data_IF_753310474818
#
_entry.id   IF_753310474818
#
_cell.length_a   1.000
_cell.length_b   1.000
_cell.length_c   1.000
_cell.angle_alpha   90.00
_cell.angle_beta   90.00
_cell.angle_gamma   90.00
#
_symmetry.space_group_name_H-M   'P 1'
#
loop_
_entity.id
_entity.type
_entity.pdbx_description
1 polymer ?
#
# COMPACT_ATOMS: atom_id res chain seq x y z
N UNK A 1 9.45 -3.90 20.09
CA UNK A 1 9.22 -3.61 18.99
C UNK A 1 8.17 -2.16 19.08
N UNK A 2 8.87 -0.87 18.52
CA UNK A 2 7.80 0.37 18.67
C UNK A 2 6.44 0.41 17.93
N UNK A 3 5.70 0.48 18.78
CA UNK A 3 4.39 0.88 18.36
C UNK A 3 4.09 1.71 17.00
N UNK A 4 3.92 1.14 15.95
CA UNK A 4 3.22 1.78 14.95
C UNK A 4 2.29 1.83 14.51
N UNK A 5 1.81 3.63 13.93
CA UNK A 5 0.15 3.05 13.75
C UNK A 5 0.06 2.95 11.60
N UNK A 6 1.09 2.45 11.33
CA UNK A 6 1.38 2.19 9.81
C UNK A 6 0.45 1.01 9.32
N UNK A 7 0.14 0.39 10.48
CA UNK A 7 -0.50 -1.49 10.22
C UNK A 7 -1.99 -0.81 10.71
N UNK A 8 -2.45 0.66 11.18
CA UNK A 8 -3.51 0.50 11.43
C UNK A 8 -4.50 0.52 10.21
N UNK A 9 -6.14 0.02 10.75
CA UNK A 9 -6.87 -0.64 9.61
C UNK A 9 -7.80 0.89 8.80
N UNK A 10 -6.45 0.99 7.89
CA UNK A 10 -6.99 2.67 7.13
C UNK A 10 -8.06 2.36 5.87
N UNK A 11 -8.78 2.87 5.08
CA UNK A 11 -9.24 3.09 3.87
C UNK A 11 -8.13 3.11 3.14
N UNK A 12 -8.70 2.26 1.70
CA UNK A 12 -7.89 1.74 0.45
C UNK A 12 -6.30 1.05 0.76
N UNK A 13 -5.81 1.06 2.36
CA UNK A 13 -4.65 0.59 2.28
C UNK A 13 -4.48 -0.80 2.45
N UNK A 14 -3.35 -1.55 1.29
CA UNK A 14 -2.70 -2.67 1.15
C UNK A 14 -2.41 -3.33 1.94
N UNK A 15 -3.15 -4.46 2.76
CA UNK A 15 -2.14 -5.58 3.89
C UNK A 15 -2.02 -6.85 3.44
N UNK A 16 -1.11 -7.46 3.47
CA UNK A 16 -0.77 -8.88 4.31
C UNK A 16 -1.43 -9.72 5.46
N UNK A 17 -2.33 -10.18 5.14
CA UNK A 17 -3.37 -10.82 6.45
C UNK A 17 -3.18 -12.24 6.93
N UNK A 18 -2.29 -12.15 7.92
CA UNK A 18 -1.76 -13.27 8.56
C UNK A 18 -2.68 -13.90 9.67
N UNK A 19 -3.01 -15.43 10.05
CA UNK A 19 -2.66 -15.82 11.66
C UNK A 19 -1.90 -14.89 12.19
N UNK A 20 -2.40 -14.62 13.71
CA UNK A 20 -2.26 -13.96 14.81
C UNK A 20 -0.52 -14.86 15.17
N UNK A 21 -0.44 -15.88 14.95
CA UNK A 21 0.58 -17.12 15.65
C UNK A 21 1.91 -17.63 14.61
N UNK A 22 1.72 -16.72 13.06
CA UNK A 22 2.23 -17.22 12.23
C UNK A 22 2.44 -16.11 10.89
N UNK A 23 3.22 -15.02 11.18
CA UNK A 23 3.25 -14.06 10.02
C UNK A 23 3.88 -14.41 8.64
N UNK A 24 4.41 -15.69 8.55
CA UNK A 24 5.25 -16.25 7.44
C UNK A 24 3.71 -17.14 6.48
N UNK A 25 2.73 -17.20 7.05
CA UNK A 25 1.62 -17.73 6.21
C UNK A 25 0.56 -16.42 5.92
N UNK A 26 0.34 -16.75 5.25
CA UNK A 26 -0.71 -15.37 4.67
C UNK A 26 -2.34 -15.88 3.83
N UNK A 27 -3.04 -14.86 3.60
CA UNK A 27 -4.17 -15.23 3.08
C UNK A 27 -3.63 -14.99 1.64
N UNK A 28 -4.27 -16.10 0.81
CA UNK A 28 -3.89 -16.20 -0.62
C UNK A 28 -4.94 -16.77 -1.70
N UNK A 29 -4.74 -15.83 -2.87
CA UNK A 29 -5.84 -16.91 -4.11
C UNK A 29 -5.39 -17.35 -4.60
N UNK A 30 -5.06 -18.55 -4.06
CA UNK A 30 -4.49 -19.70 -5.20
C UNK A 30 -5.14 -20.23 -6.34
N UNK A 31 -5.86 -19.83 -6.51
CA UNK A 31 -6.68 -19.89 -8.05
C UNK A 31 -8.34 -19.13 -8.57
N UNK A 32 -8.89 -19.33 -9.24
CA UNK A 32 -9.70 -18.59 -9.80
C UNK A 32 -10.91 -17.68 -8.95
N UNK A 33 -11.18 -18.69 -7.82
CA UNK A 33 -12.15 -18.48 -6.97
C UNK A 33 -11.68 -18.86 -5.41
N UNK A 34 -10.65 -19.78 -5.20
CA UNK A 34 -10.45 -20.39 -3.82
C UNK A 34 -9.36 -19.02 -3.18
N UNK A 35 -9.42 -19.55 -2.10
CA UNK A 35 -8.19 -18.75 -0.73
C UNK A 35 -7.56 -19.75 -0.06
N UNK A 36 -6.69 -19.91 0.73
CA UNK A 36 -6.02 -20.62 1.21
C UNK A 36 -5.15 -19.59 2.24
N UNK A 37 -4.46 -20.07 3.53
CA UNK A 37 -2.92 -19.87 3.91
C UNK A 37 -2.37 -20.10 3.20
N UNK A 38 -0.98 -19.81 2.39
CA UNK A 38 -0.06 -19.71 2.10
C UNK A 38 1.34 -19.64 2.46
N UNK A 39 2.28 -19.97 2.18
CA UNK A 39 4.28 -19.58 2.71
C UNK A 39 4.32 -17.52 1.99
N UNK A 40 4.17 -17.19 2.88
CA UNK A 40 4.68 -15.54 2.24
C UNK A 40 5.67 -15.09 0.85
N UNK A 41 5.31 -14.91 0.33
CA UNK A 41 5.91 -14.95 -1.59
C UNK A 41 5.91 -13.22 -1.53
N UNK A 42 4.92 -12.33 -0.94
CA UNK A 42 4.51 -11.00 -1.02
C UNK A 42 4.11 -10.93 -2.58
N UNK A 43 3.83 -11.62 -3.34
CA UNK A 43 2.72 -11.62 -4.65
C UNK A 43 1.93 -10.96 -4.79
N UNK A 44 1.06 -10.20 -5.83
CA UNK A 44 0.02 -10.15 -5.82
C UNK A 44 -1.34 -10.44 -5.04
N UNK A 45 -1.76 -11.67 -5.33
CA UNK A 45 -2.56 -12.38 -5.03
C UNK A 45 -2.73 -12.45 -3.19
N UNK A 46 -1.40 -12.15 -2.62
CA UNK A 46 -1.41 -12.30 -1.49
C UNK A 46 -1.80 -10.92 -0.64
N UNK A 47 -1.98 -9.94 -1.50
CA UNK A 47 -1.90 -8.31 -1.39
C UNK A 47 -3.42 -8.33 -1.01
N UNK A 48 -4.21 -7.28 0.33
CA UNK A 48 -5.60 -7.36 0.28
C UNK A 48 -5.96 -5.92 0.25
N UNK A 49 -6.63 -5.36 -0.06
CA UNK A 49 -7.23 -3.98 -0.03
C UNK A 49 -8.48 -3.66 0.82
N UNK A 50 -8.14 -2.91 1.63
CA UNK A 50 -9.45 -2.64 2.23
C UNK A 50 -10.36 -1.93 2.05
N UNK A 51 -11.81 -1.70 1.82
CA UNK A 51 -12.53 -0.77 1.02
C UNK A 51 -13.28 -0.43 2.51
N UNK A 52 -13.85 0.64 2.86
CA UNK A 52 -14.96 0.43 3.89
C UNK A 52 -16.03 1.59 3.12
N UNK A 53 -17.14 0.77 3.61
CA UNK A 53 -18.34 1.45 3.39
C UNK A 53 -18.67 2.25 4.61
N UNK A 54 -19.02 3.54 4.47
CA UNK A 54 -19.32 4.51 6.02
C UNK A 54 -20.90 4.11 6.18
N UNK A 55 -21.95 3.82 5.61
CA UNK A 55 -23.43 3.48 5.81
C UNK A 55 -22.99 1.86 6.52
N UNK A 56 -22.22 1.34 6.25
CA UNK A 56 -22.22 -0.14 6.83
C UNK A 56 -21.04 -0.09 7.86
N UNK A 57 -20.58 0.33 8.19
CA UNK A 57 -19.14 0.96 9.20
C UNK A 57 -18.73 -0.40 8.91
N UNK A 58 -18.35 -1.17 7.89
CA UNK A 58 -17.36 -2.64 7.50
C UNK A 58 -17.00 -2.10 5.99
N UNK A 59 -16.13 -3.03 5.88
CA UNK A 59 -15.05 -3.23 4.84
C UNK A 59 -15.23 -4.00 4.02
N UNK A 60 -15.18 -4.02 2.80
CA UNK A 60 -14.93 -4.96 1.51
C UNK A 60 -13.00 -5.61 1.70
N UNK A 61 -12.89 -7.03 1.55
CA UNK A 61 -11.10 -7.07 1.52
C UNK A 61 -10.94 -7.40 0.07
N UNK A 62 -10.06 -6.98 -0.49
CA UNK A 62 -10.60 -6.91 -2.17
C UNK A 62 -8.65 -7.09 -2.35
N UNK A 63 -8.93 -8.51 -2.98
CA UNK A 63 -7.57 -8.88 -3.76
C UNK A 63 -6.91 -8.28 -4.63
N UNK A 64 -5.51 -7.65 -4.57
CA UNK A 64 -4.73 -6.90 -5.68
C UNK A 64 -3.95 -7.49 -6.82
N UNK A 65 -4.82 -8.69 -7.29
CA UNK A 65 -3.69 -9.73 -8.47
C UNK A 65 -4.29 -9.03 -9.68
N UNK A 66 -5.27 -7.91 -10.05
CA UNK A 66 -5.72 -7.39 -10.96
C UNK A 66 -7.27 -7.53 -11.35
N UNK A 67 -7.65 -9.09 -10.73
CA UNK A 67 -9.13 -9.46 -11.01
C UNK A 67 -9.73 -8.70 -9.70
N UNK A 68 -10.15 -7.79 -9.38
CA UNK A 68 -10.87 -7.05 -8.15
C UNK A 68 -11.73 -7.99 -7.27
N UNK A 69 -11.55 -8.83 -6.66
CA UNK A 69 -12.45 -9.75 -6.92
C UNK A 69 -12.29 -9.59 -5.30
N UNK A 70 -13.43 -9.88 -4.48
CA UNK A 70 -13.54 -9.85 -2.69
C UNK A 70 -13.76 -10.76 -2.25
N UNK A 71 -13.24 -10.79 -0.47
CA UNK A 71 -13.16 -12.26 0.09
C UNK A 71 -14.59 -12.26 -0.06
N UNK A 72 -15.44 -13.55 -0.02
CA UNK A 72 -16.63 -13.57 0.59
C UNK A 72 -16.83 -15.05 1.18
N UNK A 73 -18.21 -14.58 1.81
CA UNK A 73 -18.65 -15.70 2.79
C UNK A 73 -19.70 -16.36 1.47
N UNK A 74 -19.15 -17.98 1.39
CA UNK A 74 -20.17 -18.56 0.67
C UNK A 74 -21.64 -19.24 1.56
N UNK A 75 -22.09 -18.43 2.19
CA UNK A 75 -23.79 -18.66 2.60
C UNK A 75 -24.53 -19.37 2.20
N UNK A 76 -25.45 -20.02 2.35
CA UNK A 76 -25.19 -20.62 4.14
C UNK A 76 -24.11 -21.81 4.51
N UNK A 77 -23.13 -22.51 3.71
CA UNK A 77 -21.88 -23.09 3.98
C UNK A 77 -20.79 -22.47 4.98
N UNK A 78 -20.14 -22.93 5.57
CA UNK A 78 -18.67 -21.94 6.46
C UNK A 78 -17.81 -21.83 5.43
N UNK A 79 -17.59 -22.36 4.07
CA UNK A 79 -16.69 -21.86 3.48
C UNK A 79 -16.40 -20.61 2.91
N UNK A 80 -15.26 -20.09 2.64
CA UNK A 80 -14.86 -18.48 1.93
C UNK A 80 -14.38 -18.64 0.66
N UNK A 81 -14.60 -17.74 -0.36
CA UNK A 81 -13.74 -17.56 -1.60
C UNK A 81 -13.47 -15.88 -1.76
N UNK A 82 -13.38 -15.55 -2.97
CA UNK A 82 -13.34 -14.70 -3.95
C UNK A 82 -14.16 -14.73 -4.78
N UNK A 83 -15.03 -13.64 -4.96
CA UNK A 83 -16.11 -13.28 -5.89
C UNK A 83 -15.88 -11.68 -6.47
N UNK A 84 -17.02 -12.13 -7.74
CA UNK A 84 -16.78 -10.94 -8.00
C UNK A 84 -18.01 -9.64 -6.69
N UNK A 85 -17.32 -8.61 -7.16
CA UNK A 85 -18.25 -7.75 -6.06
C UNK A 85 -19.76 -7.58 -6.87
N UNK A 86 -20.90 -7.60 -6.09
CA UNK A 86 -22.33 -7.49 -5.87
C UNK A 86 -22.47 -6.62 -4.56
N UNK A 87 -21.87 -6.10 -4.11
CA UNK A 87 -22.46 -5.27 -3.11
C UNK A 87 -23.27 -6.09 -2.09
N UNK A 88 -22.79 -7.57 -1.52
CA UNK A 88 -23.80 -8.35 -1.07
C UNK A 88 -23.15 -8.44 0.50
N UNK A 89 -24.31 -8.52 1.50
CA UNK A 89 -23.96 -8.01 2.60
C UNK A 89 -22.91 -9.36 3.15
N UNK A 90 -22.94 -10.16 2.47
CA UNK A 90 -21.80 -11.62 2.87
C UNK A 90 -20.44 -11.34 2.60
N UNK A 91 -20.23 -10.04 1.61
CA UNK A 91 -18.76 -9.38 1.44
C UNK A 91 -18.34 -8.58 2.01
N UNK A 92 -19.10 -7.79 2.78
CA UNK A 92 -19.01 -7.04 4.20
C UNK A 92 -18.44 -7.46 5.40
N UNK A 93 -16.92 -7.03 5.77
CA UNK A 93 -16.69 -7.43 7.06
C UNK A 93 -16.21 -6.56 8.29
N UNK A 94 -16.95 -6.79 9.53
CA UNK A 94 -15.97 -5.78 10.53
C UNK A 94 -15.07 -6.33 11.00
N UNK A 95 -13.82 -5.34 10.82
CA UNK A 95 -12.22 -5.28 11.31
C UNK A 95 -12.23 -5.05 12.69
N UNK A 96 -12.48 -5.83 14.09
CA UNK A 96 -12.15 -5.26 15.42
C UNK A 96 -10.61 -5.27 15.50
N UNK A 97 -9.80 -4.44 15.71
CA UNK A 97 -8.92 -4.62 16.14
C UNK A 97 -8.45 -4.37 17.77
N UNK A 98 -7.47 -5.01 18.60
CA UNK A 98 -7.42 -4.92 19.67
C UNK A 98 -6.29 -3.93 19.99
N UNK A 99 -6.15 -3.17 20.16
CA UNK A 99 -5.01 -1.91 20.59
C UNK A 99 -3.33 -2.80 21.06
N UNK A 100 -3.63 -3.39 21.90
CA UNK A 100 -2.53 -3.67 22.82
C UNK A 100 -1.57 -4.92 21.79
N UNK A 101 -2.48 -5.88 21.55
CA UNK A 101 -2.45 -7.30 20.72
C UNK A 101 -2.11 -6.82 19.04
N UNK A 102 -2.09 -5.62 18.77
CA UNK A 102 -2.87 -5.72 17.41
C UNK A 102 -3.64 -6.79 16.50
N UNK A 103 -3.77 -8.24 17.17
CA UNK A 103 -4.53 -8.66 16.40
C UNK A 103 -6.08 -8.16 16.27
N UNK A 104 -6.34 -8.57 15.10
CA UNK A 104 -7.83 -8.17 14.78
C UNK A 104 -8.88 -9.00 14.42
N UNK A 105 -10.21 -9.21 15.29
CA UNK A 105 -11.38 -10.36 14.97
C UNK A 105 -11.67 -9.54 13.15
N UNK A 106 -11.82 -10.68 12.20
CA UNK A 106 -12.36 -10.26 10.49
C UNK A 106 -14.03 -11.03 10.91
N UNK A 107 -14.57 -10.09 11.51
CA UNK A 107 -16.35 -10.71 11.29
C UNK A 107 -17.16 -10.11 10.26
N UNK A 108 -17.92 -11.09 10.12
CA UNK A 108 -18.82 -11.32 8.79
C UNK A 108 -20.12 -10.29 9.04
N UNK A 109 -20.46 -9.41 7.97
CA UNK A 109 -21.81 -8.31 7.96
C UNK A 109 -22.69 -8.98 8.31
N UNK A 110 -22.87 -9.96 7.01
CA UNK A 110 -24.25 -10.27 7.23
C UNK A 110 -24.82 -11.25 8.64
N UNK A 111 -24.00 -11.56 9.01
CA UNK A 111 -23.83 -12.61 10.27
C UNK A 111 -23.27 -12.26 11.25
N UNK A 112 -23.08 -11.33 11.70
CA UNK A 112 -22.17 -11.07 13.03
C UNK A 112 -21.60 -11.72 14.30
N UNK A 113 -22.58 -13.29 14.36
CA UNK A 113 -22.24 -14.57 15.02
C UNK A 113 -21.02 -14.73 14.71
N UNK A 114 -20.51 -14.77 13.44
CA UNK A 114 -19.55 -15.48 12.30
C UNK A 114 -18.65 -14.87 12.32
N UNK A 115 -17.13 -15.47 12.65
CA UNK A 115 -16.11 -14.93 12.36
C UNK A 115 -15.38 -15.49 11.36
N UNK A 116 -14.35 -15.28 10.77
CA UNK A 116 -12.98 -16.13 9.84
C UNK A 116 -12.14 -16.75 11.28
N UNK A 117 -11.89 -17.87 10.67
CA UNK A 117 -10.93 -18.77 11.61
C UNK A 117 -10.00 -19.53 9.90
N UNK A 118 -8.95 -19.99 10.65
CA UNK A 118 -8.08 -20.77 9.76
C UNK A 118 -8.23 -22.15 10.62
N UNK A 119 -8.02 -23.47 9.59
CA UNK A 119 -7.96 -24.43 9.79
C UNK A 119 -6.17 -24.89 9.92
N UNK A 120 -5.82 -26.20 10.50
CA UNK A 120 -4.79 -26.84 10.50
C UNK A 120 -4.29 -27.18 8.91
N UNK A 121 -5.31 -27.49 8.09
CA UNK A 121 -4.76 -27.53 6.99
C UNK A 121 -4.85 -26.42 6.16
N UNK A 122 -4.57 -25.63 6.38
CA UNK A 122 -4.54 -23.73 5.57
C UNK A 122 -5.81 -22.99 5.73
N UNK A 123 -7.05 -24.19 5.51
CA UNK A 123 -8.34 -24.12 4.92
C UNK A 123 -8.92 -22.60 5.29
N UNK A 124 -9.60 -22.01 4.86
CA UNK A 124 -10.70 -20.73 6.09
C UNK A 124 -11.83 -21.29 5.98
N UNK A 125 -12.58 -20.73 6.67
CA UNK A 125 -14.06 -21.21 7.55
C UNK A 125 -14.30 -19.63 8.23
N UNK A 126 -16.16 -19.36 7.91
CA UNK A 126 -16.56 -18.56 9.18
C UNK A 126 -17.12 -19.47 10.02
N UNK A 127 -16.90 -19.44 11.43
CA UNK A 127 -17.76 -19.82 12.34
C UNK A 127 -18.09 -19.09 13.99
N UNK A 128 -18.77 -19.80 14.67
CA UNK A 128 -19.18 -18.96 15.90
C UNK A 128 -17.71 -18.16 16.48
N UNK A 129 -17.54 -17.31 17.09
CA UNK A 129 -16.24 -16.70 17.84
C UNK A 129 -16.39 -17.55 19.10
N UNK A 130 -14.97 -17.95 19.37
CA UNK A 130 -14.29 -18.42 20.51
C UNK A 130 -13.07 -18.14 21.08
N UNK A 131 -12.42 -18.29 22.21
CA UNK A 131 -11.32 -17.85 22.57
C UNK A 131 -10.28 -18.36 22.18
N UNK A 132 -10.49 -19.08 21.10
CA UNK A 132 -9.09 -19.91 20.58
C UNK A 132 -8.44 -18.69 19.86
N UNK A 133 -6.92 -18.99 19.49
CA UNK A 133 -6.14 -17.78 19.06
C UNK A 133 -6.31 -17.88 17.27
N UNK A 134 -7.10 -18.97 16.77
CA UNK A 134 -7.41 -19.33 15.10
C UNK A 134 -8.10 -18.54 14.69
N UNK A 135 -8.82 -17.40 15.41
CA UNK A 135 -9.61 -16.30 15.10
C UNK A 135 -9.00 -15.37 14.81
N UNK A 136 -8.11 -15.48 15.49
CA UNK A 136 -7.75 -13.98 15.38
C UNK A 136 -6.51 -13.84 14.28
N UNK A 137 -5.86 -12.94 13.68
CA UNK A 137 -5.34 -12.34 12.57
C UNK A 137 -4.58 -10.99 12.88
N UNK A 138 -3.30 -10.89 12.08
CA UNK A 138 -2.54 -9.74 11.93
C UNK A 138 -2.77 -8.88 10.64
N UNK A 139 -2.72 -7.68 10.26
CA UNK A 139 -2.83 -6.71 9.38
C UNK A 139 -1.34 -6.14 8.97
N UNK A 140 -0.80 -6.78 7.94
CA UNK A 140 0.70 -5.50 7.89
C UNK A 140 0.95 -4.93 6.67
N UNK A 141 1.07 -4.03 6.55
CA UNK A 141 1.35 -3.10 5.38
C UNK A 141 2.16 -3.64 4.67
N UNK A 142 1.49 -3.39 3.81
CA UNK A 142 2.66 -3.67 2.14
C UNK A 142 3.73 -2.85 1.89
N UNK A 143 3.05 -1.74 2.10
CA UNK A 143 4.06 -0.24 1.46
C UNK A 143 5.25 -0.15 2.63
N UNK A 144 4.88 -0.40 4.04
CA UNK A 144 5.50 -0.08 5.09
C UNK A 144 6.58 -1.04 4.95
N UNK A 145 5.88 -2.07 5.34
CA UNK A 145 6.75 -3.49 5.19
C UNK A 145 8.13 -3.57 4.22
N UNK A 146 7.41 -2.99 2.91
CA UNK A 146 8.70 -2.85 1.60
C UNK A 146 9.56 -2.01 2.08
N UNK A 147 9.04 -0.86 2.18
CA UNK A 147 9.87 0.18 2.19
C UNK A 147 10.34 1.11 3.25
N UNK A 148 9.75 0.87 4.24
CA UNK A 148 10.18 2.12 5.85
C UNK A 148 11.48 1.80 5.99
N UNK A 149 12.17 2.44 6.01
CA UNK A 149 13.66 2.45 6.59
C UNK A 149 13.94 2.19 5.52
N UNK A 150 14.04 2.00 4.78
CA UNK A 150 15.03 1.05 3.35
C UNK A 150 15.41 2.09 2.39
N UNK A 151 16.45 2.38 1.27
CA UNK A 151 16.80 3.00 0.45
C UNK A 151 16.28 2.17 -0.93
N UNK A 152 15.74 2.67 -1.73
CA UNK A 152 15.53 2.60 -3.35
C UNK A 152 15.72 3.57 -4.11
N UNK A 153 15.37 3.15 -5.70
CA UNK A 153 15.43 3.43 -6.40
C UNK A 153 13.67 3.55 -7.07
N UNK A 154 13.73 4.47 -8.09
CA UNK A 154 12.32 4.81 -8.29
C UNK A 154 12.26 5.30 -9.52
N UNK A 155 11.99 4.27 -10.41
CA UNK A 155 11.37 4.42 -11.50
C UNK A 155 10.11 5.09 -12.44
N UNK A 156 10.12 5.70 -13.24
CA UNK A 156 8.94 6.11 -13.89
C UNK A 156 8.30 4.99 -15.08
N UNK A 157 7.15 4.88 -15.35
CA UNK A 157 6.63 3.76 -15.49
C UNK A 157 6.68 4.16 -17.34
N UNK A 158 7.25 4.94 -17.91
CA UNK A 158 7.43 4.91 -19.05
C UNK A 158 8.81 5.19 -20.09
N UNK A 159 9.51 4.91 -19.06
CA UNK A 159 11.01 4.42 -19.67
C UNK A 159 11.63 3.70 -18.53
N UNK A 160 12.93 2.89 -18.53
CA UNK A 160 13.64 2.49 -17.51
C UNK A 160 15.01 3.84 -17.58
N UNK A 161 14.10 5.10 -16.67
CA UNK A 161 14.72 5.81 -16.25
C UNK A 161 14.03 6.04 -14.79
N UNK A 162 14.92 7.02 -13.80
CA UNK A 162 15.08 6.90 -12.66
C UNK A 162 14.83 7.96 -11.99
N UNK A 163 14.06 8.88 -10.67
CA UNK A 163 14.63 9.92 -10.23
C UNK A 163 15.45 10.19 -9.79
N UNK A 164 16.03 11.04 -10.01
CA UNK A 164 17.76 11.94 -10.25
C UNK A 164 17.32 13.38 -10.04
N UNK A 165 17.78 13.77 -8.52
CA UNK A 165 18.66 15.12 -7.69
C UNK A 165 19.41 15.34 -8.84
N UNK A 166 19.38 16.44 -9.63
CA UNK A 166 20.57 17.06 -10.93
C UNK A 166 21.61 17.43 -9.66
N UNK A 167 22.82 16.42 -10.54
CA UNK A 167 23.97 17.16 -9.46
C UNK A 167 24.58 18.74 -9.03
N UNK A 168 23.86 19.13 -10.48
CA UNK A 168 24.42 20.89 -10.14
C UNK A 168 23.16 22.14 -9.51
N UNK A 169 22.30 21.11 -9.06
CA UNK A 169 21.00 21.80 -8.78
C UNK A 169 20.16 21.55 -7.60
N UNK A 170 19.52 21.67 -6.93
CA UNK A 170 18.05 21.00 -5.84
C UNK A 170 16.98 20.53 -6.74
N UNK A 171 17.40 20.66 -8.17
CA UNK A 171 15.73 20.34 -9.30
C UNK A 171 15.79 18.30 -9.30
N UNK A 172 15.11 17.90 -9.43
CA UNK A 172 14.76 16.70 -9.44
C UNK A 172 13.98 16.21 -11.18
N UNK A 173 14.85 15.38 -11.43
CA UNK A 173 14.39 15.35 -13.20
C UNK A 173 14.44 13.58 -13.02
N UNK A 174 14.09 12.82 -14.56
CA UNK A 174 14.43 11.63 -15.08
C UNK A 174 15.60 11.22 -15.25
N UNK A 175 16.06 10.50 -15.03
CA UNK A 175 17.77 10.23 -15.76
C UNK A 175 18.14 8.72 -15.47
N UNK A 176 19.06 7.97 -16.41
CA UNK A 176 19.60 6.83 -16.65
C UNK A 176 20.52 6.03 -15.73
N UNK A 177 20.38 4.94 -15.22
CA UNK A 177 20.59 4.65 -14.20
C UNK A 177 22.31 4.32 -14.08
N UNK A 178 22.75 4.90 -13.08
CA UNK A 178 23.94 4.93 -12.88
C UNK A 178 25.11 4.80 -11.35
N UNK A 179 24.14 4.31 -11.54
CA UNK A 179 23.93 4.15 -9.45
C UNK A 179 24.54 5.32 -8.24
N UNK A 180 24.27 6.46 -8.74
CA UNK A 180 24.72 7.93 -8.17
C UNK A 180 23.61 7.47 -6.82
N UNK A 181 24.86 8.29 -6.04
CA UNK A 181 23.95 8.38 -4.31
C UNK A 181 23.13 9.77 -5.06
N UNK A 182 22.52 10.38 -6.06
CA UNK A 182 21.89 11.31 -6.02
C UNK A 182 20.07 10.24 -7.01
N UNK A 183 20.44 9.08 -6.98
CA UNK A 183 19.49 8.17 -7.52
C UNK A 183 18.53 7.46 -6.40
N UNK A 184 19.15 7.69 -5.66
CA UNK A 184 18.90 6.69 -4.07
C UNK A 184 18.31 7.31 -3.24
N UNK A 185 17.13 7.01 -2.82
CA UNK A 185 16.05 7.76 -2.15
C UNK A 185 15.77 6.75 -0.86
N UNK A 186 15.96 7.11 0.54
CA UNK A 186 15.51 6.72 1.83
C UNK A 186 14.18 6.77 2.06
N UNK A 187 13.81 5.63 1.95
CA UNK A 187 12.17 5.94 2.44
C UNK A 187 11.72 5.73 3.73
N UNK A 188 10.85 6.74 4.36
CA UNK A 188 10.65 6.80 5.86
C UNK A 188 9.25 7.07 6.32
N UNK A 189 8.66 6.34 7.07
CA UNK A 189 7.26 6.26 7.08
C UNK A 189 7.40 7.87 8.66
N UNK A 190 6.27 8.54 8.72
CA UNK A 190 6.28 9.47 9.71
C UNK A 190 4.78 9.21 10.41
N UNK A 191 5.01 9.06 12.07
CA UNK A 191 3.59 8.49 12.59
C UNK A 191 2.61 9.37 12.56
N UNK A 192 3.45 10.90 13.07
CA UNK A 192 2.79 11.96 12.99
C UNK A 192 1.92 12.47 11.65
N UNK A 193 2.22 12.54 10.47
CA UNK A 193 1.54 12.43 8.98
C UNK A 193 1.44 11.56 8.47
N UNK A 194 1.59 10.20 9.12
CA UNK A 194 0.85 9.16 8.42
C UNK A 194 0.92 8.78 7.12
N UNK A 195 2.42 9.58 6.56
CA UNK A 195 2.82 9.75 5.35
C UNK A 195 4.26 9.17 5.41
N UNK A 196 5.05 9.36 3.79
CA UNK A 196 6.46 8.92 3.98
C UNK A 196 7.57 10.39 3.76
N UNK A 197 8.27 10.71 4.05
CA UNK A 197 9.49 11.06 3.17
C UNK A 197 10.63 10.41 2.19
N UNK A 198 10.83 11.15 1.53
CA UNK A 198 11.68 10.26 0.57
C UNK A 198 13.13 10.90 0.41
N UNK A 199 14.39 11.01 1.13
CA UNK A 199 15.49 11.52 1.64
C UNK A 199 16.61 11.07 0.56
N UNK A 200 16.97 11.55 -0.22
CA UNK A 200 18.25 11.86 -0.89
C UNK A 200 19.36 11.39 -0.36
N UNK A 201 19.97 10.21 -1.21
CA UNK A 201 21.12 9.87 -0.36
C UNK A 201 22.85 10.89 -0.92
N UNK A 202 22.34 11.57 -1.51
CA UNK A 202 23.41 11.96 -1.77
C UNK A 202 23.69 13.57 -0.83
N UNK A 203 22.72 14.23 -0.44
CA UNK A 203 22.96 15.47 0.26
C UNK A 203 21.93 15.38 1.60
N UNK A 204 21.05 14.39 1.71
CA UNK A 204 20.36 13.98 2.99
C UNK A 204 19.33 14.76 3.10
N UNK A 205 18.57 15.61 1.86
CA UNK A 205 17.46 16.71 1.43
C UNK A 205 16.36 15.81 1.06
N UNK A 206 15.28 16.30 1.39
CA UNK A 206 14.17 15.89 0.74
C UNK A 206 13.32 15.81 -0.04
N UNK A 207 12.63 15.24 -1.11
CA UNK A 207 11.48 15.11 -1.85
C UNK A 207 10.91 16.17 -1.47
N UNK A 208 10.29 17.30 -2.04
CA UNK A 208 9.59 18.36 -1.83
C UNK A 208 8.99 19.03 -2.52
N UNK A 209 7.54 19.30 -2.79
CA UNK A 209 7.00 20.41 -3.82
C UNK A 209 7.31 21.54 -3.57
N UNK A 210 8.17 22.03 -4.08
CA UNK A 210 8.07 24.03 -4.24
C UNK A 210 6.74 24.20 -4.83
N UNK A 211 5.68 24.60 -3.54
CA UNK A 211 4.75 25.11 -3.47
C UNK A 211 3.94 26.50 -3.92
N UNK A 212 5.23 27.39 -3.16
CA UNK A 212 5.28 28.57 -3.18
C UNK A 212 5.67 28.80 -4.76
N UNK A 213 6.26 28.61 -5.29
CA UNK A 213 6.56 28.73 -6.64
C UNK A 213 5.96 27.82 -7.94
N UNK A 214 5.09 27.19 -7.89
CA UNK A 214 4.85 26.26 -8.91
C UNK A 214 4.89 24.99 -8.60
N UNK A 215 4.63 24.00 -9.65
CA UNK A 215 4.39 22.62 -9.42
C UNK A 215 5.85 21.65 -9.32
N UNK A 216 7.00 22.60 -9.63
CA UNK A 216 8.54 21.62 -9.29
C UNK A 216 8.69 21.12 -7.83
N UNK A 217 9.44 19.89 -8.38
CA UNK A 217 10.08 19.15 -7.61
C UNK A 217 11.21 18.77 -7.09
N UNK A 218 12.03 19.21 -6.18
CA UNK A 218 13.17 19.57 -5.72
C UNK A 218 13.84 18.51 -4.26
N UNK A 219 15.10 19.01 -4.14
CA UNK A 219 15.41 18.37 -2.97
C UNK A 219 15.45 19.92 -2.13
N UNK A 220 15.30 19.66 -0.39
CA UNK A 220 14.91 20.62 0.11
C UNK A 220 15.45 20.37 1.74
N UNK A 221 16.20 20.80 2.81
CA UNK A 221 16.95 20.49 3.74
C UNK A 221 15.94 20.72 5.08
N UNK A 222 14.92 21.43 4.99
CA UNK A 222 13.94 22.16 5.93
C UNK A 222 13.31 20.84 6.36
N UNK A 223 12.86 20.21 8.05
CA UNK A 223 12.08 19.14 8.28
C UNK A 223 11.09 19.53 8.80
N UNK A 224 9.57 19.02 8.43
CA UNK A 224 8.51 19.43 9.06
C UNK A 224 7.20 20.16 8.17
N UNK A 225 7.80 20.13 7.00
CA UNK A 225 6.65 21.06 5.96
C UNK A 225 5.60 20.10 5.06
N UNK A 226 4.31 20.08 5.11
CA UNK A 226 3.88 19.55 4.82
C UNK A 226 3.92 19.15 3.10
N UNK A 227 4.88 19.90 2.21
CA UNK A 227 5.19 19.59 1.17
C UNK A 227 6.19 18.76 0.64
N UNK A 228 7.02 18.16 1.85
CA UNK A 228 7.69 17.11 2.08
C UNK A 228 7.46 15.72 2.36
N UNK A 229 6.09 15.61 2.48
CA UNK A 229 5.15 14.65 3.21
C UNK A 229 4.50 14.00 1.25
N UNK A 230 4.62 12.36 1.51
CA UNK A 230 4.18 11.66 0.60
C UNK A 230 2.85 10.71 1.01
N UNK A 231 2.28 10.48 0.00
CA UNK A 231 1.59 9.46 0.30
C UNK A 231 2.26 7.87 -1.28
N UNK A 232 2.42 7.21 -0.40
CA UNK A 232 2.86 5.83 -1.24
C UNK A 232 1.49 4.77 -1.47
N UNK A 233 1.03 4.86 -2.80
CA UNK A 233 -0.32 4.04 -2.80
C UNK A 233 0.17 3.01 -3.92
N UNK A 234 -0.12 2.00 -3.87
CA UNK A 234 -0.70 0.70 -5.05
C UNK A 234 -1.87 1.46 -6.36
N UNK A 235 -1.20 1.33 -7.25
CA UNK A 235 -2.26 1.68 -8.18
C UNK A 235 -3.98 0.59 -7.64
N UNK A 236 -5.12 1.38 -8.14
CA UNK A 236 -6.69 0.81 -8.33
C UNK A 236 -6.91 -0.77 -7.83
N UNK A 237 -5.85 -1.96 -9.08
CA UNK A 237 -6.20 -2.90 -8.90
C UNK A 237 -4.84 -3.74 -8.93
N UNK A 238 -3.99 -3.17 -9.34
CA UNK A 238 -2.60 -3.21 -9.64
C UNK A 238 -1.16 -2.84 -8.40
N UNK A 239 -0.95 -3.99 -8.22
CA UNK A 239 0.27 -4.27 -6.98
C UNK A 239 1.30 -3.91 -7.44
N UNK A 240 1.70 -4.21 -8.80
CA UNK A 240 3.08 -4.11 -9.33
C UNK A 240 3.71 -2.40 -9.83
N UNK A 241 2.64 -1.67 -9.17
CA UNK A 241 3.09 0.18 -9.57
C UNK A 241 2.87 1.04 -8.89
N UNK A 242 3.57 2.01 -8.35
CA UNK A 242 2.26 2.72 -7.78
C UNK A 242 2.33 4.24 -8.02
N UNK A 243 1.47 4.84 -6.95
CA UNK A 243 1.14 6.55 -7.45
C UNK A 243 1.81 7.19 -6.25
N UNK A 244 2.43 8.42 -6.32
CA UNK A 244 3.14 9.01 -5.41
C UNK A 244 2.11 10.56 -5.21
N UNK A 245 1.76 10.50 -3.91
CA UNK A 245 0.79 12.20 -4.16
C UNK A 245 1.24 12.63 -2.92
N UNK A 246 0.82 14.23 -2.85
CA UNK A 246 1.85 15.17 -2.13
C UNK A 246 0.65 15.45 -0.53
N UNK A 247 1.26 15.03 0.56
CA UNK A 247 0.49 15.66 1.73
C UNK A 247 0.16 17.07 1.65
N UNK A 248 -0.07 18.02 1.12
CA UNK A 248 -0.25 19.30 1.08
C UNK A 248 -1.58 19.63 0.45
N UNK A 249 -1.31 18.39 -0.85
CA UNK A 249 -2.56 18.60 -1.64
C UNK A 249 -2.44 17.00 -2.87
N UNK A 250 -3.77 16.49 -1.67
CA UNK A 250 -3.73 14.53 -2.16
C UNK A 250 -4.35 14.56 -3.74
N UNK A 251 -4.76 15.61 -4.66
CA UNK A 251 -5.05 15.79 -5.70
C UNK A 251 -3.74 15.99 -6.64
N UNK A 252 -2.66 16.16 -6.01
CA UNK A 252 -1.16 16.43 -6.60
C UNK A 252 -0.68 15.34 -6.28
N UNK A 253 -0.02 14.70 -7.65
CA UNK A 253 0.86 13.66 -8.03
C UNK A 253 1.76 13.66 -8.39
N UNK A 254 2.94 13.22 -8.16
CA UNK A 254 4.60 13.27 -8.99
C UNK A 254 4.52 12.80 -9.67
N UNK A 255 4.68 13.38 -10.81
CA UNK A 255 4.74 13.36 -12.26
C UNK A 255 5.82 13.65 -13.29
N UNK A 256 5.92 12.88 -14.49
CA UNK A 256 7.14 13.07 -15.35
C UNK A 256 6.33 14.52 -16.34
N UNK A 257 7.05 15.43 -16.44
CA UNK A 257 6.83 16.54 -17.19
C UNK A 257 6.42 15.97 -18.87
N UNK A 258 5.01 16.56 -19.34
CA UNK A 258 4.69 16.12 -20.92
C UNK A 258 5.08 14.45 -21.21
N UNK A 259 4.68 13.54 -19.95
CA UNK A 259 5.49 12.35 -20.19
C UNK A 259 6.68 11.98 -21.27
N UNK A 260 7.70 13.03 -20.67
CA UNK A 260 9.10 13.35 -21.68
C UNK A 260 9.72 11.83 -21.23
N UNK A 261 10.82 11.48 -22.22
CA UNK A 261 11.16 10.29 -21.98
C UNK A 261 12.89 10.51 -22.76
N UNK A 262 12.98 11.72 -22.64
CA UNK A 262 14.74 12.05 -22.23
C UNK A 262 15.37 12.20 -21.03
N UNK A 263 16.51 11.73 -21.00
CA UNK A 263 17.29 12.16 -19.58
C UNK A 263 17.63 13.75 -19.16
N UNK A 264 17.07 14.02 -17.96
CA UNK A 264 16.65 15.82 -17.75
C UNK A 264 15.51 16.04 -17.87
N UNK A 265 14.53 15.22 -18.37
CA UNK A 265 12.91 15.58 -18.57
C UNK A 265 12.54 15.63 -16.77
N UNK A 266 11.83 17.20 -16.53
CA UNK A 266 11.81 17.39 -15.37
C UNK A 266 10.91 16.63 -14.86
N UNK A 267 10.84 16.65 -13.36
CA UNK A 267 9.82 15.87 -12.56
C UNK A 267 8.91 16.63 -11.43
N UNK A 268 7.63 17.16 -11.48
CA UNK A 268 6.70 17.92 -11.05
C UNK A 268 6.03 17.60 -10.68
N UNK A 269 5.11 18.18 -9.60
CA UNK A 269 4.00 17.54 -9.15
C UNK A 269 2.36 17.86 -10.35
N UNK A 270 1.47 17.05 -10.45
CA UNK A 270 0.40 17.62 -11.47
C UNK A 270 -1.07 16.87 -10.67
N UNK A 271 -2.13 17.26 -11.06
CA UNK A 271 -3.53 16.87 -11.06
C UNK A 271 -3.49 15.54 -12.03
N UNK A 272 -4.40 14.76 -10.70
CA UNK A 272 -4.54 13.23 -11.08
C UNK A 272 -5.43 13.39 -12.21
N UNK A 273 -4.05 12.85 -13.26
CA UNK A 273 -4.83 12.45 -14.68
C UNK A 273 -4.27 10.64 -14.82
N UNK A 274 -4.41 10.09 -14.20
CA UNK A 274 -3.97 8.33 -14.87
C UNK A 274 -2.87 8.33 -15.69
N UNK A 275 -2.48 8.99 -15.88
CA UNK A 275 -1.12 8.54 -17.02
C UNK A 275 -0.79 8.49 -16.27
N UNK A 276 0.89 7.69 -17.50
CA UNK A 276 1.57 6.75 -17.28
C UNK A 276 2.89 7.71 -16.41
N UNK A 277 2.94 8.91 -16.57
CA UNK A 277 3.66 9.83 -15.99
C UNK A 277 3.48 10.25 -14.42
N UNK A 278 2.34 9.73 -14.13
CA UNK A 278 2.31 9.60 -12.40
C UNK A 278 2.44 8.23 -12.26
N UNK A 279 2.72 7.16 -12.75
CA UNK A 279 3.07 5.68 -12.25
C UNK A 279 4.40 5.61 -11.85
N UNK A 280 5.11 4.98 -11.03
CA UNK A 280 5.80 4.65 -10.40
C UNK A 280 6.40 3.56 -10.07
N UNK A 281 7.61 2.56 -10.43
CA UNK A 281 8.07 1.70 -10.03
C UNK A 281 9.43 1.51 -8.96
N UNK A 282 9.13 0.89 -7.68
CA UNK A 282 9.69 1.17 -6.55
C UNK A 282 10.62 0.04 -6.26
N UNK A 283 12.00 0.23 -6.57
CA UNK A 283 12.61 -0.82 -6.49
C UNK A 283 13.67 -0.80 -4.66
N UNK A 284 13.75 -1.54 -3.66
CA UNK A 284 14.49 -1.57 -3.02
C UNK A 284 15.87 -1.99 -3.07
N UNK A 285 17.12 -1.49 -2.67
CA UNK A 285 18.61 -1.42 -2.90
C UNK A 285 19.43 -2.29 -2.29
#
# INVERSE_FOLDING_TARGET
MSQTNANDLRNNEVFFISPSNNTNKVLDKISQSEVKLWNKLSGANQKWRLIYDTNKQAYKIKVMDNTSLILTWNAPLSSVSVKTDTNGDNQYWYLLQNYISRNVIIRNYMNPNLVLQYNIDDTLMVSTQTSSSNQFFKFSNCIYESFNNSTCKIQTSLTIKFIDKNQNSNNVTIWSWNNGDNQKWKILYNESKMAYTLTCIKNNEYLTWFSSIGNNVGTYRTEGNNDQYWFINYLNNDASMYTISNFSNQSKFLDVVNSGLADGTNVQVWDSNGTSAQKWIITRL
#
